data_IF_558748074938
#
_entry.id   IF_558748074938
#
_cell.length_a   1.000
_cell.length_b   1.000
_cell.length_c   1.000
_cell.angle_alpha   90.00
_cell.angle_beta   90.00
_cell.angle_gamma   90.00
#
_symmetry.space_group_name_H-M   'P 1'
#
loop_
_entity.id
_entity.type
_entity.pdbx_description
1 polymer ?
#
# COMPACT_ATOMS: atom_id res chain seq x y z
N UNK A 1 -3.18 6.29 -5.25
CA UNK A 1 -3.47 4.32 -6.41
C UNK A 1 -2.55 3.73 -6.12
N UNK A 2 -2.20 2.12 -5.59
CA UNK A 2 -1.54 1.21 -5.35
C UNK A 2 -0.36 1.64 -3.69
N UNK A 3 -0.14 2.84 -3.98
CA UNK A 3 0.41 3.20 -2.98
C UNK A 3 0.69 4.51 -2.47
N UNK A 4 0.45 5.75 -1.50
CA UNK A 4 0.91 6.75 -1.29
C UNK A 4 1.86 7.21 -2.02
N UNK A 5 2.24 7.98 -2.83
CA UNK A 5 3.17 8.83 -3.61
C UNK A 5 4.49 9.26 -2.56
N UNK A 6 5.70 8.49 -2.84
CA UNK A 6 6.68 8.67 -1.93
C UNK A 6 7.00 7.85 -0.78
N UNK A 7 5.91 6.59 -0.39
CA UNK A 7 6.29 6.18 0.64
C UNK A 7 6.85 4.98 -0.46
N UNK A 8 7.83 3.96 0.37
CA UNK A 8 8.28 2.63 0.05
C UNK A 8 7.28 1.23 0.31
N UNK A 9 6.89 0.93 -0.91
CA UNK A 9 5.69 -0.10 -1.11
C UNK A 9 6.39 -1.70 0.10
N UNK A 10 7.93 -1.69 0.47
CA UNK A 10 8.30 -2.60 1.10
C UNK A 10 8.27 -2.53 2.87
N UNK A 11 9.09 -1.44 3.02
CA UNK A 11 9.36 -1.10 4.06
C UNK A 11 8.59 -0.19 5.14
N UNK A 12 7.42 0.75 4.21
CA UNK A 12 6.69 1.89 4.48
C UNK A 12 7.18 3.35 5.05
N UNK A 13 8.48 3.27 4.73
CA UNK A 13 9.32 4.76 4.72
C UNK A 13 9.07 5.84 3.38
N UNK A 14 9.61 6.95 4.37
CA UNK A 14 9.09 8.17 3.62
C UNK A 14 10.44 8.00 2.43
N UNK A 15 9.75 8.73 1.43
CA UNK A 15 11.31 8.56 0.44
C UNK A 15 11.33 9.99 0.15
N UNK A 16 11.63 10.98 1.32
CA UNK A 16 11.96 12.30 0.78
C UNK A 16 10.40 12.97 1.62
N UNK A 17 9.93 12.58 0.74
CA UNK A 17 8.35 13.11 1.34
C UNK A 17 7.48 12.16 0.62
N UNK A 18 6.04 12.31 1.39
CA UNK A 18 5.04 11.48 1.34
C UNK A 18 3.61 11.91 1.18
N UNK A 19 2.42 11.23 0.38
CA UNK A 19 1.16 11.79 0.72
C UNK A 19 0.49 11.16 1.80
N UNK A 20 -0.47 11.90 2.45
CA UNK A 20 -1.15 11.32 3.09
C UNK A 20 -2.43 11.29 2.88
N UNK A 21 -2.86 10.49 2.13
CA UNK A 21 -4.26 9.64 1.58
C UNK A 21 -5.26 9.63 2.22
N UNK A 22 -6.27 9.72 2.30
CA UNK A 22 -8.03 9.32 2.73
C UNK A 22 -7.81 8.19 2.97
N UNK A 23 -7.42 7.32 1.68
CA UNK A 23 -8.11 5.92 1.29
C UNK A 23 -6.73 5.95 0.47
N UNK A 24 -6.63 3.74 0.26
CA UNK A 24 -5.53 3.89 -0.84
C UNK A 24 -6.00 2.22 -1.65
N UNK A 25 -6.62 2.69 -2.76
CA UNK A 25 -7.01 1.12 -3.31
C UNK A 25 -5.61 1.01 -3.90
N UNK A 26 -5.28 -0.61 -3.68
CA UNK A 26 -4.12 -1.17 -3.83
C UNK A 26 -4.58 -2.69 -4.67
N UNK A 27 -3.29 -2.99 -5.92
CA UNK A 27 -3.91 -3.93 -6.98
C UNK A 27 -3.12 -5.91 -6.30
N UNK A 28 -3.76 -6.71 -6.20
CA UNK A 28 -4.05 -8.06 -5.83
C UNK A 28 -3.86 -8.55 -4.43
N UNK A 29 -2.42 -7.58 -3.44
CA UNK A 29 -2.01 -8.05 -2.12
C UNK A 29 -2.01 -6.83 -1.94
N UNK A 30 -2.12 -6.59 -0.25
CA UNK A 30 -1.80 -4.96 0.66
C UNK A 30 0.23 -5.69 0.28
N UNK A 31 0.79 -4.05 0.00
CA UNK A 31 1.89 -4.09 -0.29
C UNK A 31 2.35 -4.00 1.25
N UNK A 32 3.55 -4.65 1.60
CA UNK A 32 3.75 -4.58 3.32
C UNK A 32 4.32 -3.39 3.79
N UNK A 33 4.35 -2.02 3.45
CA UNK A 33 4.96 -0.65 3.28
C UNK A 33 3.52 -0.24 3.87
N UNK A 34 2.78 -0.56 2.93
CA UNK A 34 1.71 -0.20 3.42
C UNK A 34 0.87 -0.11 5.09
N UNK A 35 1.70 -1.60 5.45
CA UNK A 35 1.15 -1.96 6.89
C UNK A 35 2.08 -1.83 8.06
N UNK A 36 3.17 -0.92 7.79
CA UNK A 36 4.37 -1.18 8.37
C UNK A 36 4.52 1.14 8.71
N UNK A 37 5.60 0.89 9.37
CA UNK A 37 5.98 2.29 10.14
C UNK A 37 4.71 3.30 9.55
N UNK A 38 5.56 4.35 8.77
CA UNK A 38 4.90 5.77 8.34
C UNK A 38 3.13 5.38 7.38
N UNK A 39 3.73 3.77 6.81
CA UNK A 39 2.21 3.43 5.53
C UNK A 39 0.95 3.53 6.25
N UNK A 40 1.33 2.89 7.82
CA UNK A 40 -0.30 2.83 8.69
C UNK A 40 -0.67 4.29 8.79
N UNK A 41 0.03 5.56 8.70
CA UNK A 41 -0.18 6.45 9.32
C UNK A 41 -1.14 7.64 7.78
N UNK A 42 -0.22 6.99 6.22
CA UNK A 42 -0.30 7.49 5.48
C UNK A 42 -1.54 6.93 4.00
N UNK A 43 -1.36 5.83 4.32
CA UNK A 43 -2.50 4.83 3.52
C UNK A 43 -4.12 4.88 3.42
N UNK A 44 -4.43 5.82 4.49
CA UNK A 44 -6.10 5.97 5.07
C UNK A 44 -6.50 4.75 4.72
N UNK A 45 -7.81 4.48 4.58
CA UNK A 45 -8.59 3.15 4.50
C UNK A 45 -8.05 2.30 3.10
N UNK A 46 -7.43 1.02 3.10
CA UNK A 46 -6.51 0.39 2.00
C UNK A 46 -8.26 -0.91 1.99
N UNK A 47 -7.81 -0.45 0.12
CA UNK A 47 -8.99 -1.37 -0.32
C UNK A 47 -8.24 -2.03 -1.39
N UNK A 48 -7.98 -3.47 -1.37
CA UNK A 48 -7.52 -4.38 -1.89
C UNK A 48 -8.54 -4.86 -3.48
N UNK A 49 -7.61 -4.18 -4.10
CA UNK A 49 -8.40 -4.58 -5.99
C UNK A 49 -8.08 -6.04 -6.32
N UNK A 50 -9.04 -7.04 -6.47
CA UNK A 50 -9.07 -8.01 -7.45
C UNK A 50 -8.63 -7.51 -8.93
N UNK A 51 -7.69 -8.40 -9.29
CA UNK A 51 -6.90 -7.94 -10.93
C UNK A 51 -6.70 -9.29 -11.50
N UNK A 52 -6.93 -10.17 -11.33
CA UNK A 52 -6.81 -11.48 -11.62
C UNK A 52 -5.61 -12.39 -11.38
N UNK A 53 -4.85 -11.92 -10.24
CA UNK A 53 -4.03 -12.27 -9.54
C UNK A 53 -3.99 -13.07 -8.69
N UNK A 54 -4.24 -14.74 -8.20
CA UNK A 54 -4.16 -15.04 -7.37
C UNK A 54 -3.05 -16.55 -7.01
N UNK A 55 -2.61 -16.37 -5.56
CA UNK A 55 -2.29 -17.42 -4.97
C UNK A 55 -2.26 -18.88 -5.29
N UNK A 56 -0.95 -19.32 -6.05
CA UNK A 56 -1.30 -21.00 -6.78
C UNK A 56 -1.61 -21.69 -5.47
N UNK A 57 -2.89 -23.03 -5.70
CA UNK A 57 -3.22 -24.50 -5.11
C UNK A 57 -2.11 -24.58 -4.75
N UNK A 58 -1.83 -24.69 -3.79
CA UNK A 58 -0.30 -26.06 -3.29
C UNK A 58 -1.44 -27.02 -2.92
#
# INVERSE_FOLDING_TARGET
MDVPSGLNATTGEILGSAIRANSTVTFAYPKTGLLKNEGIKRAGDIYVKDIGIFRPET
#
